data_IF_630737656999
#
_entry.id   IF_630737656999
#
_cell.length_a   1.000
_cell.length_b   1.000
_cell.length_c   1.000
_cell.angle_alpha   90.00
_cell.angle_beta   90.00
_cell.angle_gamma   90.00
#
_symmetry.space_group_name_H-M   'P 1'
#
loop_
_entity.id
_entity.type
_entity.pdbx_description
1 polymer ?
#
# COMPACT_ATOMS: atom_id res chain seq x y z
N UNK A 1 2.40 0.42 -32.86
CA UNK A 1 0.92 0.46 -32.63
C UNK A 1 1.12 -0.95 -31.00
N UNK A 2 1.23 -0.35 -29.80
CA UNK A 2 0.61 -1.07 -28.42
C UNK A 2 0.24 0.02 -27.77
N UNK A 3 -1.16 -0.53 -27.68
CA UNK A 3 -2.31 0.53 -26.25
C UNK A 3 -1.84 0.00 -25.39
N UNK A 4 -0.74 0.67 -24.40
CA UNK A 4 -0.46 0.62 -22.97
C UNK A 4 -1.53 0.70 -22.47
N UNK A 5 -2.29 -0.06 -21.72
CA UNK A 5 -3.95 -0.27 -20.92
C UNK A 5 -3.47 0.79 -19.79
N UNK A 6 -4.36 2.04 -20.23
CA UNK A 6 -4.92 2.67 -18.96
C UNK A 6 -6.20 2.37 -18.36
N UNK A 7 -6.21 1.30 -18.27
CA UNK A 7 -7.59 0.39 -17.72
C UNK A 7 -7.08 -0.50 -16.59
N UNK A 8 -6.52 -0.05 -15.28
CA UNK A 8 -6.68 -0.13 -14.15
C UNK A 8 -7.04 1.14 -12.59
N UNK A 9 -8.10 1.52 -13.44
CA UNK A 9 -8.64 2.28 -12.19
C UNK A 9 -10.04 1.36 -12.21
N UNK A 10 -10.18 -0.05 -11.55
CA UNK A 10 -10.65 -1.20 -10.75
C UNK A 10 -10.58 -0.43 -8.95
N UNK A 11 -11.85 0.37 -9.23
CA UNK A 11 -12.13 0.90 -7.71
C UNK A 11 -11.96 -0.20 -6.77
N UNK A 12 -10.76 0.09 -6.15
CA UNK A 12 -10.27 -0.33 -5.26
C UNK A 12 -11.65 -0.04 -3.38
N UNK A 13 -12.07 -0.85 -3.51
CA UNK A 13 -12.85 -0.81 -2.59
C UNK A 13 -12.33 -0.58 -1.34
N UNK A 14 -13.10 1.04 -1.55
CA UNK A 14 -12.69 2.00 -0.05
C UNK A 14 -12.71 1.30 1.09
N UNK A 15 -12.05 0.35 1.30
CA UNK A 15 -11.81 -0.53 2.56
C UNK A 15 -12.18 0.33 4.12
N UNK A 16 -14.04 0.34 4.66
CA UNK A 16 -14.17 0.89 5.46
C UNK A 16 -13.01 0.77 6.61
N UNK A 17 -12.16 -0.38 6.84
CA UNK A 17 -12.02 -1.29 7.64
C UNK A 17 -9.91 -0.95 8.06
N UNK A 18 -9.33 -0.19 6.99
CA UNK A 18 -8.34 -0.17 7.30
C UNK A 18 -7.82 1.38 7.12
N UNK A 19 -7.15 1.77 7.99
CA UNK A 19 -6.65 3.34 8.03
C UNK A 19 -4.93 2.94 8.08
N UNK A 20 -4.41 4.35 7.43
CA UNK A 20 -3.13 4.39 7.43
C UNK A 20 -2.77 5.87 8.34
N UNK A 21 -1.68 5.45 9.05
CA UNK A 21 -1.05 6.27 10.04
C UNK A 21 0.36 7.17 10.06
N UNK A 22 0.77 7.82 9.66
CA UNK A 22 2.05 8.35 9.12
C UNK A 22 3.05 8.30 10.57
N UNK A 23 4.20 7.50 10.22
CA UNK A 23 5.27 7.03 10.91
C UNK A 23 6.41 8.43 10.71
N UNK A 24 6.26 9.03 9.71
CA UNK A 24 7.31 9.36 9.26
C UNK A 24 6.89 9.87 7.78
N UNK A 25 7.95 10.85 7.43
CA UNK A 25 7.76 11.63 6.27
C UNK A 25 7.56 10.50 4.81
N UNK A 26 8.50 9.38 4.69
CA UNK A 26 8.66 8.06 3.80
C UNK A 26 7.87 7.42 4.25
N UNK A 27 7.15 7.35 4.98
CA UNK A 27 6.81 5.62 5.75
C UNK A 27 5.33 5.62 6.58
N UNK A 28 4.08 5.00 6.34
CA UNK A 28 2.91 5.24 6.63
C UNK A 28 2.65 3.77 7.48
N UNK A 29 2.09 3.33 8.36
CA UNK A 29 1.30 2.14 9.07
C UNK A 29 0.03 2.27 8.71
N UNK A 30 -0.02 0.81 8.52
CA UNK A 30 -1.49 0.37 8.28
C UNK A 30 -1.95 -0.10 9.25
N UNK A 31 -3.16 -0.03 9.58
CA UNK A 31 -3.71 -0.62 10.66
C UNK A 31 -5.22 -0.83 10.56
N UNK A 32 -5.74 -1.82 10.66
CA UNK A 32 -7.25 -2.43 10.90
C UNK A 32 -8.16 -1.36 11.31
N UNK A 33 -8.94 -1.40 11.60
CA UNK A 33 -10.48 -0.99 12.40
C UNK A 33 -10.41 -1.05 13.90
N UNK A 34 -9.71 -2.43 13.80
CA UNK A 34 -9.44 -3.13 15.45
C UNK A 34 -8.26 -2.39 16.29
N UNK A 35 -7.42 -2.19 15.31
CA UNK A 35 -6.42 -1.24 15.51
C UNK A 35 -4.75 -2.49 15.24
N UNK A 36 -5.35 -3.46 14.64
CA UNK A 36 -4.63 -4.05 14.88
C UNK A 36 -3.47 -3.75 13.41
N UNK A 37 -1.85 -3.71 13.20
CA UNK A 37 -1.13 -3.19 12.47
C UNK A 37 -0.99 -4.26 11.19
N UNK A 38 -0.99 -4.37 9.84
CA UNK A 38 -1.42 -4.79 8.93
C UNK A 38 -0.32 -4.77 8.51
N UNK A 39 0.67 -3.92 8.29
CA UNK A 39 2.05 -3.51 7.58
C UNK A 39 2.17 -2.20 7.60
N UNK A 40 3.52 -1.97 6.48
CA UNK A 40 3.54 -0.67 6.43
C UNK A 40 3.87 -0.10 4.83
N UNK A 41 3.61 1.09 4.27
CA UNK A 41 3.95 1.77 3.07
C UNK A 41 4.84 2.53 3.37
N UNK A 42 5.70 2.08 2.45
CA UNK A 42 7.51 2.81 2.25
C UNK A 42 7.25 4.30 0.93
N UNK A 43 7.34 5.05 0.56
CA UNK A 43 7.77 5.92 -0.15
C UNK A 43 9.25 5.61 -0.18
N UNK A 44 9.43 5.67 -2.38
CA UNK A 44 10.57 5.36 -2.97
C UNK A 44 10.66 6.43 -3.41
N UNK A 45 11.93 7.29 -3.69
CA UNK A 45 12.37 8.10 -4.31
C UNK A 45 12.45 7.70 -5.31
N UNK A 46 12.49 7.15 -6.95
CA UNK A 46 12.71 6.90 -8.15
C UNK A 46 12.76 8.03 -9.35
N UNK A 47 13.98 7.11 -9.85
CA UNK A 47 13.92 7.93 -11.38
C UNK A 47 12.44 8.46 -12.18
N UNK A 48 10.91 8.16 -12.01
CA UNK A 48 10.69 8.76 -12.55
C UNK A 48 9.46 9.05 -11.63
N UNK A 49 9.57 9.28 -10.13
CA UNK A 49 9.00 10.07 -9.17
C UNK A 49 8.80 9.13 -7.80
N UNK A 50 8.13 9.71 -7.03
CA UNK A 50 8.09 8.81 -6.18
C UNK A 50 6.88 7.79 -6.09
N UNK A 51 7.52 6.59 -5.56
CA UNK A 51 6.64 5.36 -5.58
C UNK A 51 6.11 4.77 -4.35
N UNK A 52 5.39 3.99 -4.28
CA UNK A 52 5.19 3.89 -2.42
C UNK A 52 4.83 2.19 -3.11
N UNK A 53 5.88 1.67 -1.99
CA UNK A 53 5.82 0.39 -1.53
C UNK A 53 5.04 -0.29 -0.79
N UNK A 54 4.42 -1.55 -0.67
CA UNK A 54 3.27 -1.71 0.41
C UNK A 54 3.95 -3.06 0.96
N UNK A 55 3.91 -3.14 2.18
CA UNK A 55 4.63 -4.60 2.96
C UNK A 55 3.87 -4.85 3.23
N UNK A 56 3.42 -5.90 3.46
CA UNK A 56 2.26 -7.28 4.60
C UNK A 56 3.70 -7.48 6.19
N UNK A 57 2.87 -7.88 7.21
CA UNK A 57 3.43 -7.58 8.31
C UNK A 57 2.87 -9.57 8.31
N UNK A 58 3.91 -10.07 8.23
CA UNK A 58 4.21 -11.86 8.18
C UNK A 58 3.44 -11.96 9.87
N UNK A 59 2.30 -12.68 10.05
CA UNK A 59 1.83 -13.06 11.74
C UNK A 59 3.10 -14.04 12.09
N UNK A 60 3.45 -13.38 13.49
CA UNK A 60 4.10 -14.62 13.87
C UNK A 60 5.99 -13.84 13.51
N UNK A 61 5.95 -12.92 12.94
CA UNK A 61 7.37 -12.91 12.38
C UNK A 61 7.81 -11.25 12.70
N UNK A 62 8.60 -10.79 12.59
CA UNK A 62 9.03 -9.58 11.79
C UNK A 62 9.69 -9.12 10.90
N UNK A 63 9.07 -10.22 9.64
CA UNK A 63 9.29 -10.29 8.30
C UNK A 63 8.50 -9.68 7.36
N UNK A 64 8.76 -8.91 6.51
CA UNK A 64 7.87 -8.06 5.86
C UNK A 64 7.79 -8.55 4.47
N UNK A 65 6.54 -8.77 3.73
CA UNK A 65 6.65 -9.03 2.54
C UNK A 65 6.14 -8.03 1.54
N UNK A 66 6.80 -7.94 0.76
CA UNK A 66 6.56 -6.68 -0.29
C UNK A 66 5.20 -7.23 -1.08
N UNK A 67 4.08 -6.77 -1.04
CA UNK A 67 2.90 -6.61 -1.56
C UNK A 67 2.25 -6.48 -2.75
N UNK A 68 3.02 -5.57 -3.16
CA UNK A 68 2.79 -4.14 -4.59
C UNK A 68 3.16 -3.24 -4.01
N UNK A 69 3.66 -2.33 -5.04
CA UNK A 69 4.50 -1.30 -5.50
C UNK A 69 3.76 -0.40 -6.25
N UNK A 70 2.87 0.83 -6.21
CA UNK A 70 2.23 1.86 -6.60
C UNK A 70 2.78 3.00 -6.72
N UNK A 71 1.94 4.18 -7.73
CA UNK A 71 2.60 5.54 -7.51
C UNK A 71 1.89 6.38 -6.72
N UNK A 72 0.43 5.99 -6.07
CA UNK A 72 -0.28 6.80 -5.41
C UNK A 72 -0.29 5.98 -3.69
N UNK A 73 -0.55 6.23 -2.40
CA UNK A 73 -0.67 6.00 -1.63
C UNK A 73 -1.99 5.19 -1.24
N UNK A 74 -3.05 5.56 -1.86
CA UNK A 74 -4.62 5.25 -1.86
C UNK A 74 -4.32 3.97 -2.35
N UNK A 75 -3.66 3.82 -3.86
CA UNK A 75 -3.25 2.16 -4.22
C UNK A 75 -2.61 1.07 -3.65
N UNK A 76 -1.44 2.17 -3.29
CA UNK A 76 -1.12 1.00 -2.45
C UNK A 76 -1.69 0.53 -0.91
N UNK A 77 -2.70 1.37 -0.54
CA UNK A 77 -3.36 0.97 1.07
C UNK A 77 -4.52 0.09 -0.08
N UNK A 78 -4.90 -0.14 -1.07
CA UNK A 78 -5.45 -1.14 -1.80
C UNK A 78 -5.23 -2.32 -1.68
N UNK A 79 -4.03 -2.10 -1.67
CA UNK A 79 -3.20 -4.16 -1.56
C UNK A 79 -4.00 -4.32 -0.21
N UNK A 80 -4.08 -4.08 0.85
CA UNK A 80 -4.41 -4.43 1.47
C UNK A 80 -5.40 -4.98 1.99
N UNK A 81 -6.66 -4.13 1.01
CA UNK A 81 -7.67 -4.74 1.21
C UNK A 81 -8.11 -5.86 0.56
N UNK A 82 -7.78 -6.40 0.08
CA UNK A 82 -7.82 -7.63 -1.23
C UNK A 82 -9.33 -8.03 -1.15
N UNK A 83 -9.95 -7.99 -2.14
CA UNK A 83 -11.24 -8.65 -2.81
C UNK A 83 -11.84 -9.59 -1.45
#
# INVERSE_FOLDING_TARGET
MAIMSTAQRRTAPHAPHVATKRVRDDLWRVVSASGLALGYIARIDGAHGPAFEARRLVPGGTAMLPIGQCWSLDDALACFTGP
#
